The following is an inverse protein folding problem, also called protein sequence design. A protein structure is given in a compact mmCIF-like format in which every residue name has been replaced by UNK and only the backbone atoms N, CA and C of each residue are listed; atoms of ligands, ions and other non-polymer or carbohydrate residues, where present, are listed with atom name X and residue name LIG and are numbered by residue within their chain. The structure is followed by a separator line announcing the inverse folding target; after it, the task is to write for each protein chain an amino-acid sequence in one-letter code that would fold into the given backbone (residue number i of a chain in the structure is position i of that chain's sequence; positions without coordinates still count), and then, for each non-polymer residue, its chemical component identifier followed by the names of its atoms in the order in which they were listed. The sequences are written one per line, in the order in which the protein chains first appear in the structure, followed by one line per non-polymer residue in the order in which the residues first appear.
data_IF_385671277670
#
_entry.id   IF_385671277670
#
_cell.length_a   1.000
_cell.length_b   1.000
_cell.length_c   1.000
_cell.angle_alpha   90.00
_cell.angle_beta   90.00
_cell.angle_gamma   90.00
#
_symmetry.space_group_name_H-M   'P 1'
#
loop_
_entity.id
_entity.type
_entity.pdbx_description
1 polymer ?
#
# COMPACT_ATOMS: atom_id res chain seq x y z
N UNK A 1 -36.60 10.06 19.93
CA UNK A 1 -36.41 10.04 17.73
C UNK A 1 -35.20 9.65 17.99
N UNK A 2 -34.84 8.51 17.50
CA UNK A 2 -33.46 7.92 16.73
C UNK A 2 -33.55 8.89 15.69
N UNK A 3 -31.97 9.08 15.32
CA UNK A 3 -31.19 9.09 14.03
C UNK A 3 -31.70 8.77 13.01
N UNK A 4 -31.64 9.30 11.39
CA UNK A 4 -31.73 8.47 10.54
C UNK A 4 -31.00 7.23 10.34
N UNK A 5 -29.46 7.92 10.92
CA UNK A 5 -28.21 6.99 10.54
C UNK A 5 -28.31 6.11 11.58
N UNK A 6 -28.88 5.55 12.82
CA UNK A 6 -29.18 4.53 13.74
C UNK A 6 -29.73 3.54 13.20
N UNK A 7 -28.49 2.24 13.22
CA UNK A 7 -28.96 0.61 13.08
C UNK A 7 -30.58 0.30 14.28
N UNK A 8 -30.97 -0.17 13.29
CA UNK A 8 -32.31 -0.94 14.24
C UNK A 8 -31.53 -1.77 15.50
N UNK A 9 -32.41 -1.47 16.51
CA UNK A 9 -31.20 -2.22 17.61
C UNK A 9 -31.44 -3.69 17.44
N UNK A 10 -33.21 -4.27 16.72
CA UNK A 10 -33.13 -5.61 16.66
C UNK A 10 -32.35 -6.74 16.01
N UNK A 11 -31.25 -6.07 15.05
CA UNK A 11 -29.98 -6.53 14.58
C UNK A 11 -29.04 -7.30 15.53
N UNK A 12 -29.24 -6.80 16.63
CA UNK A 12 -28.30 -7.55 17.39
C UNK A 12 -29.15 -8.05 18.73
N UNK A 13 -30.10 -7.73 19.00
CA UNK A 13 -31.29 -8.64 20.16
C UNK A 13 -31.98 -9.63 19.46
N UNK A 14 -32.29 -9.48 18.38
CA UNK A 14 -33.39 -10.23 17.70
C UNK A 14 -32.29 -11.34 16.62
N UNK A 15 -31.68 -11.01 15.97
CA UNK A 15 -30.76 -11.75 14.86
C UNK A 15 -29.77 -12.06 14.87
N UNK A 16 -28.92 -11.33 15.97
CA UNK A 16 -27.65 -11.44 16.38
C UNK A 16 -26.30 -11.25 15.74
N UNK A 17 -27.00 -9.87 15.00
CA UNK A 17 -26.12 -9.68 13.61
C UNK A 17 -25.41 -8.55 13.93
N UNK A 18 -23.82 -8.72 14.20
CA UNK A 18 -22.85 -7.37 15.06
C UNK A 18 -22.59 -6.63 13.79
N UNK A 19 -23.00 -5.54 13.32
CA UNK A 19 -22.34 -4.50 12.38
C UNK A 19 -20.69 -3.99 13.18
N UNK A 20 -19.65 -4.22 12.48
CA UNK A 20 -18.57 -3.46 12.42
C UNK A 20 -18.76 -1.87 12.55
N UNK A 21 -18.10 -1.71 13.28
CA UNK A 21 -18.33 0.42 14.16
C UNK A 21 -16.70 0.58 13.18
N UNK A 22 -16.81 1.68 13.26
CA UNK A 22 -15.25 2.92 12.94
C UNK A 22 -14.08 2.55 13.45
N UNK A 23 -14.59 2.29 14.62
CA UNK A 23 -12.90 1.65 15.73
C UNK A 23 -12.47 0.52 14.76
N UNK A 24 -13.27 -0.47 14.45
CA UNK A 24 -13.08 -1.73 14.36
C UNK A 24 -11.92 -1.56 13.13
N UNK A 25 -12.42 -0.41 12.08
CA UNK A 25 -11.52 -0.30 10.46
C UNK A 25 -10.31 0.67 11.01
N UNK A 26 -10.05 1.09 12.20
CA UNK A 26 -9.06 2.41 12.43
C UNK A 26 -7.91 2.12 12.69
N UNK A 27 -7.21 0.65 13.08
CA UNK A 27 -6.27 -0.37 12.79
C UNK A 27 -6.04 -0.27 11.62
N UNK A 28 -6.78 -0.61 10.30
CA UNK A 28 -6.02 -1.40 9.13
C UNK A 28 -6.09 -0.35 8.44
N UNK A 29 -6.94 0.88 8.58
CA UNK A 29 -6.80 2.56 7.89
C UNK A 29 -5.71 3.10 8.38
N UNK A 30 -4.97 2.89 9.37
CA UNK A 30 -4.24 3.53 9.73
C UNK A 30 -2.67 2.78 9.14
N UNK A 31 -2.68 1.39 9.12
CA UNK A 31 -1.91 0.65 8.62
C UNK A 31 -1.36 0.82 7.07
N UNK A 32 -2.87 0.95 6.46
CA UNK A 32 -2.55 1.50 5.21
C UNK A 32 -2.48 2.61 4.66
N UNK A 33 -2.35 3.32 5.10
CA UNK A 33 -2.06 4.76 4.91
C UNK A 33 -0.36 4.66 4.92
N UNK A 34 0.13 4.20 6.16
CA UNK A 34 1.67 4.34 6.21
C UNK A 34 2.40 3.30 4.70
N UNK A 35 1.43 1.93 4.56
CA UNK A 35 2.05 1.27 3.51
C UNK A 35 1.70 1.84 1.91
N UNK A 36 0.89 3.03 1.81
CA UNK A 36 0.80 3.98 1.00
C UNK A 36 1.59 4.72 0.97
N UNK A 37 2.05 5.18 2.03
CA UNK A 37 3.31 6.00 1.92
C UNK A 37 4.35 5.44 1.53
N UNK A 38 5.17 4.67 2.10
CA UNK A 38 6.11 3.85 2.11
C UNK A 38 5.94 3.05 0.48
N UNK A 39 4.84 2.84 -0.20
CA UNK A 39 4.95 2.63 -1.82
C UNK A 39 5.63 3.47 -2.19
N UNK A 40 4.44 4.57 -1.99
CA UNK A 40 4.97 5.88 -3.32
C UNK A 40 6.38 6.62 -2.66
N UNK A 41 7.22 6.12 -1.86
CA UNK A 41 8.27 6.46 -1.60
C UNK A 41 9.33 5.55 -2.32
N UNK A 42 8.92 4.24 -2.64
CA UNK A 42 9.39 3.38 -3.21
C UNK A 42 9.42 3.43 -5.06
N UNK A 43 8.14 4.04 -5.07
CA UNK A 43 8.03 4.38 -6.41
C UNK A 43 8.56 5.79 -6.87
N UNK A 44 8.70 6.72 -5.98
CA UNK A 44 10.08 7.87 -6.33
C UNK A 44 11.28 8.08 -6.64
N UNK A 45 11.65 6.56 -5.61
CA UNK A 45 13.20 6.21 -6.00
C UNK A 45 12.96 4.90 -7.33
N UNK A 46 12.18 4.33 -7.78
CA UNK A 46 12.59 3.97 -8.95
C UNK A 46 12.29 4.63 -10.18
N UNK A 47 11.38 5.89 -9.81
CA UNK A 47 11.92 6.69 -11.12
C UNK A 47 12.87 7.40 -11.11
N UNK A 48 13.87 7.91 -10.17
CA UNK A 48 14.88 8.53 -9.64
C UNK A 48 15.87 7.68 -10.31
N UNK A 49 16.36 6.39 -10.31
CA UNK A 49 17.18 5.39 -10.84
C UNK A 49 17.03 4.96 -12.37
N UNK A 50 15.03 5.05 -12.78
CA UNK A 50 15.07 4.95 -14.08
C UNK A 50 15.92 6.42 -14.84
N UNK A 51 15.34 7.71 -14.64
CA UNK A 51 15.63 8.69 -15.24
C UNK A 51 17.45 8.68 -14.94
N UNK A 52 18.15 8.34 -13.68
CA UNK A 52 19.58 7.73 -13.98
C UNK A 52 20.29 7.07 -14.93
N UNK A 53 19.71 5.78 -15.12
CA UNK A 53 19.69 4.94 -16.13
C UNK A 53 19.68 5.39 -17.57
N UNK A 54 18.54 6.43 -17.89
CA UNK A 54 18.23 6.97 -19.55
C UNK A 54 19.79 7.07 -19.75
N UNK A 55 20.27 8.73 -18.58
CA UNK A 55 21.14 9.86 -19.15
C UNK A 55 21.98 9.04 -19.14
N UNK A 56 22.50 7.96 -19.48
CA UNK A 56 23.74 6.89 -20.24
C UNK A 56 25.53 7.26 -20.12
N UNK A 57 25.24 8.90 -19.00
CA UNK A 57 27.12 8.79 -18.76
C UNK A 57 27.83 8.50 -17.87
N UNK A 58 27.20 6.96 -17.51
CA UNK A 58 27.53 6.66 -16.07
C UNK A 58 28.55 5.61 -16.99
N UNK A 59 30.00 5.31 -15.81
CA UNK A 59 30.85 3.95 -16.56
C UNK A 59 29.23 2.75 -16.12
N UNK A 60 29.82 1.45 -16.86
CA UNK A 60 29.12 0.11 -16.68
C UNK A 60 29.45 -0.17 -15.43
N UNK A 61 30.40 -0.42 -14.35
CA UNK A 61 29.97 -0.77 -13.29
C UNK A 61 29.34 0.21 -12.45
N UNK A 62 28.64 1.31 -12.35
CA UNK A 62 27.40 2.19 -12.11
C UNK A 62 26.01 1.93 -12.37
N UNK A 63 26.31 1.59 -13.74
CA UNK A 63 25.36 1.21 -14.74
C UNK A 63 24.38 -0.10 -13.49
N UNK A 64 25.57 -1.06 -13.48
CA UNK A 64 24.81 -2.57 -12.59
C UNK A 64 25.03 -2.05 -11.62
N UNK A 65 25.32 -1.52 -10.44
CA UNK A 65 24.87 -1.13 -9.51
C UNK A 65 23.52 -0.84 -8.98
N UNK A 66 22.72 0.47 -10.19
CA UNK A 66 22.15 0.69 -10.23
C UNK A 66 20.70 -0.19 -10.75
N UNK A 67 21.36 -1.26 -11.84
CA UNK A 67 20.03 -2.03 -11.72
C UNK A 67 20.00 -3.20 -10.52
N UNK A 68 21.08 -3.53 -9.59
CA UNK A 68 20.74 -4.20 -8.40
C UNK A 68 20.10 -3.89 -7.69
N UNK A 69 20.17 -2.38 -7.75
CA UNK A 69 19.85 -1.26 -6.37
C UNK A 69 17.60 -1.31 -7.00
N UNK A 70 17.58 -1.41 -8.34
CA UNK A 70 15.92 -1.44 -9.15
C UNK A 70 15.73 -2.57 -8.58
N UNK A 71 16.33 -3.73 -8.99
CA UNK A 71 15.89 -5.11 -8.35
C UNK A 71 14.95 -5.31 -6.95
N UNK A 72 16.30 -5.00 -6.03
CA UNK A 72 16.12 -4.47 -4.88
C UNK A 72 14.45 -4.08 -4.16
N UNK A 73 14.34 -2.83 -5.04
CA UNK A 73 13.36 -1.99 -4.92
C UNK A 73 11.91 -2.38 -5.54
N UNK A 74 12.22 -3.18 -6.44
CA UNK A 74 10.92 -4.30 -7.22
C UNK A 74 10.50 -5.09 -6.08
N UNK A 75 11.17 -5.55 -5.66
CA UNK A 75 11.13 -6.84 -4.85
C UNK A 75 10.28 -6.38 -3.45
N UNK A 76 10.64 -4.88 -3.00
CA UNK A 76 10.31 -4.24 -1.66
C UNK A 76 8.90 -4.04 -2.21
N UNK A 77 8.55 -3.31 -3.26
CA UNK A 77 6.98 -2.83 -4.23
C UNK A 77 6.73 -3.92 -4.18
N UNK A 78 6.76 -5.46 -4.75
CA UNK A 78 6.12 -6.44 -4.54
C UNK A 78 5.43 -6.56 -2.99
N UNK A 79 6.19 -6.88 -2.60
CA UNK A 79 6.05 -6.96 -0.47
C UNK A 79 5.07 -6.03 -0.05
N UNK A 80 5.06 -4.50 -0.90
CA UNK A 80 4.30 -3.66 0.06
C UNK A 80 2.69 -3.57 -0.82
N UNK A 81 2.80 -4.00 -2.37
CA UNK A 81 1.74 -4.56 -3.05
C UNK A 81 0.48 -5.78 -2.22
N UNK A 82 1.59 -6.90 -1.81
CA UNK A 82 0.93 -7.44 -1.24
C UNK A 82 0.25 -7.38 0.34
N UNK A 83 0.99 -6.37 1.23
CA UNK A 83 0.65 -5.81 2.80
C UNK A 83 -0.58 -4.99 2.06
N UNK A 84 -0.67 -4.46 0.85
CA UNK A 84 -1.97 -3.50 0.56
C UNK A 84 -2.93 -3.99 0.02
N UNK A 85 -2.81 -6.01 0.25
CA UNK A 85 -3.90 -6.47 -0.82
C UNK A 85 -4.31 -6.29 -2.03
N UNK A 86 -3.24 -5.58 -2.72
CA UNK A 86 -3.42 -5.22 -4.60
C UNK A 86 -2.80 -6.71 -4.87
N UNK A 87 -3.72 -7.22 -5.83
CA UNK A 87 -2.90 -8.13 -6.75
C UNK A 87 -1.87 -7.47 -7.95
N UNK A 88 -0.53 -7.79 -8.00
CA UNK A 88 0.17 -7.18 -9.06
C UNK A 88 -0.54 -8.55 -10.43
N UNK A 89 -1.22 -7.49 -11.43
CA UNK A 89 -1.45 -8.50 -12.35
C UNK A 89 -0.08 -8.91 -13.57
N UNK A 90 0.47 -9.91 -13.77
CA UNK A 90 1.93 -10.20 -14.37
C UNK A 90 1.46 -9.61 -15.71
#
# INVERSE_FOLDING_TARGET
ESNDDELSHNWVTKYNIFTKSEGDNLYQTVMNAIYFFKFKKVEEKLIEIFNLLKNNELPDQDILLLLSEQMAYEKIKKLLSEKLGRTILK
#
